data_IF_407243005782
#
_entry.id   IF_407243005782
#
_cell.length_a   1.000
_cell.length_b   1.000
_cell.length_c   1.000
_cell.angle_alpha   90.00
_cell.angle_beta   90.00
_cell.angle_gamma   90.00
#
_symmetry.space_group_name_H-M   'P 1'
#
loop_
_entity.id
_entity.type
_entity.pdbx_description
1 polymer ?
#
# COMPACT_ATOMS: atom_id res chain seq x y z
N UNK A 1 -1.56 14.29 18.33
CA UNK A 1 -1.74 14.13 16.63
C UNK A 1 0.07 14.20 15.58
N UNK A 2 0.28 13.13 15.37
CA UNK A 2 1.28 13.30 14.32
C UNK A 2 1.30 14.19 13.27
N UNK A 3 2.55 14.62 12.65
CA UNK A 3 2.28 15.42 11.54
C UNK A 3 2.44 14.19 9.92
N UNK A 4 2.09 13.13 10.00
CA UNK A 4 2.60 12.39 9.35
C UNK A 4 1.19 11.98 8.42
N UNK A 5 1.35 11.82 6.82
CA UNK A 5 0.21 11.51 6.22
C UNK A 5 0.86 10.87 5.10
N UNK A 6 1.84 9.34 5.46
CA UNK A 6 2.31 8.69 4.55
C UNK A 6 1.79 8.39 2.99
N UNK A 7 2.63 7.83 2.29
CA UNK A 7 2.53 6.90 0.94
C UNK A 7 3.09 6.66 0.78
N UNK A 8 2.99 5.14 -0.16
CA UNK A 8 4.20 4.54 -0.76
C UNK A 8 3.42 4.02 -2.49
N UNK A 9 3.48 4.41 -3.46
CA UNK A 9 2.81 4.22 -4.70
C UNK A 9 3.25 2.88 -5.16
N UNK A 10 3.06 1.61 -5.61
CA UNK A 10 4.03 0.71 -6.79
C UNK A 10 3.28 1.20 -8.13
N UNK A 11 4.89 0.93 -8.89
CA UNK A 11 4.46 0.51 -10.48
C UNK A 11 5.13 -0.12 -11.12
N UNK A 12 4.14 -1.08 -11.63
CA UNK A 12 5.16 -2.34 -12.63
C UNK A 12 5.19 -1.61 -13.54
N UNK A 13 6.45 -2.31 -14.36
CA UNK A 13 6.85 -1.81 -15.78
C UNK A 13 7.11 -3.33 -16.00
N UNK A 14 6.00 -4.14 -16.55
CA UNK A 14 6.90 -5.62 -16.92
C UNK A 14 7.33 -6.00 -18.37
N UNK A 15 7.45 -4.82 -19.33
CA UNK A 15 8.20 -4.99 -20.55
C UNK A 15 9.79 -4.69 -19.80
N UNK A 16 10.27 -4.17 -18.97
CA UNK A 16 10.99 -4.38 -18.72
C UNK A 16 11.65 -4.98 -17.38
N UNK A 17 10.64 -5.35 -16.79
CA UNK A 17 10.73 -6.68 -15.13
C UNK A 17 11.21 -5.64 -14.63
N UNK A 18 10.49 -4.70 -14.32
CA UNK A 18 10.98 -3.37 -13.33
C UNK A 18 9.83 -2.94 -12.48
N UNK A 19 9.93 -3.27 -11.18
CA UNK A 19 8.66 -2.67 -10.21
C UNK A 19 9.46 -1.28 -9.50
N UNK A 20 8.55 -0.44 -9.53
CA UNK A 20 8.90 1.27 -8.81
C UNK A 20 8.00 1.51 -7.23
N UNK A 21 8.97 1.84 -6.25
CA UNK A 21 8.15 2.75 -5.36
C UNK A 21 8.45 3.80 -5.37
N UNK A 22 7.07 4.55 -5.13
CA UNK A 22 7.19 6.23 -4.92
C UNK A 22 7.04 6.58 -3.81
N UNK A 23 7.74 7.40 -2.93
CA UNK A 23 7.43 7.42 -1.28
C UNK A 23 7.18 9.10 -1.01
N UNK A 24 6.28 9.47 0.05
CA UNK A 24 6.01 10.67 0.45
C UNK A 24 5.58 10.38 2.30
N UNK A 25 6.01 11.25 2.70
CA UNK A 25 5.75 11.42 4.07
C UNK A 25 4.51 12.59 4.72
N UNK A 26 3.66 12.98 3.38
CA UNK A 26 3.04 14.12 3.04
C UNK A 26 3.84 15.36 3.62
N UNK A 27 2.66 16.50 3.81
CA UNK A 27 3.39 17.57 3.52
C UNK A 27 4.13 18.70 4.58
N UNK A 28 4.13 17.82 5.57
CA UNK A 28 3.87 18.58 7.16
C UNK A 28 5.53 18.38 7.78
N UNK A 29 5.74 16.82 7.71
CA UNK A 29 6.99 16.25 8.24
C UNK A 29 7.93 15.25 7.38
N UNK A 30 9.01 15.24 7.72
CA UNK A 30 10.07 14.14 6.73
C UNK A 30 9.65 12.90 7.60
N UNK A 31 10.00 11.44 7.11
CA UNK A 31 10.15 10.70 7.07
C UNK A 31 10.86 9.59 6.66
N UNK A 32 11.31 8.50 7.54
CA UNK A 32 12.17 7.65 7.29
C UNK A 32 11.32 6.45 6.79
N UNK A 33 11.72 5.80 5.66
CA UNK A 33 10.94 4.30 4.80
C UNK A 33 12.35 3.43 5.23
N UNK A 34 11.95 1.99 5.34
CA UNK A 34 13.09 0.87 5.09
C UNK A 34 12.33 -0.29 4.73
N UNK A 35 12.61 -0.22 2.73
CA UNK A 35 12.11 -1.53 2.19
C UNK A 35 12.95 -2.66 2.80
N UNK A 36 12.26 -3.76 2.71
CA UNK A 36 12.36 -5.12 3.19
C UNK A 36 11.99 -6.13 1.92
N UNK A 37 12.93 -6.96 1.32
CA UNK A 37 12.23 -8.11 0.84
C UNK A 37 12.42 -9.39 1.13
N UNK A 38 10.91 -9.95 0.62
CA UNK A 38 10.78 -11.57 1.50
C UNK A 38 11.44 -12.60 0.44
N UNK A 39 11.86 -11.93 -1.10
CA UNK A 39 12.68 -12.87 -2.21
C UNK A 39 14.17 -12.51 -2.16
N UNK A 40 14.60 -11.40 -1.60
CA UNK A 40 15.53 -10.93 -1.74
C UNK A 40 16.63 -10.83 -0.55
N UNK A 41 17.86 -10.83 -0.43
CA UNK A 41 18.99 -10.69 0.55
C UNK A 41 19.80 -9.67 -0.19
N UNK A 42 19.69 -8.68 -0.78
CA UNK A 42 20.70 -7.35 -0.45
C UNK A 42 19.82 -6.06 -0.27
N UNK A 43 18.52 -6.60 0.71
CA UNK A 43 17.95 -5.44 1.85
C UNK A 43 18.46 -5.70 3.08
N UNK A 44 18.32 -4.70 3.66
CA UNK A 44 16.98 -3.62 3.93
C UNK A 44 17.71 -2.20 3.10
N UNK A 45 16.77 -1.71 2.43
CA UNK A 45 17.32 -0.24 1.87
C UNK A 45 16.34 0.77 2.84
N UNK A 46 17.23 1.86 3.26
CA UNK A 46 16.46 3.08 3.68
C UNK A 46 16.09 4.43 2.80
N UNK A 47 15.28 5.44 2.81
CA UNK A 47 15.25 6.04 2.26
C UNK A 47 14.03 7.45 3.18
N UNK A 48 15.02 8.50 2.83
CA UNK A 48 13.98 9.68 4.05
C UNK A 48 13.53 10.68 2.67
N UNK A 49 12.18 10.50 2.91
CA UNK A 49 11.63 11.72 2.50
C UNK A 49 11.70 13.04 3.35
N UNK A 50 11.84 14.15 2.48
CA UNK A 50 11.38 15.55 2.84
C UNK A 50 10.08 15.48 3.09
N UNK A 51 9.61 16.47 3.57
CA UNK A 51 8.10 17.26 4.05
C UNK A 51 7.77 17.83 2.77
N UNK A 52 6.67 17.27 1.96
CA UNK A 52 6.16 17.73 0.54
C UNK A 52 6.53 17.03 -0.67
N UNK A 53 7.88 16.43 -1.00
CA UNK A 53 8.52 16.25 -1.65
C UNK A 53 8.15 14.71 -1.51
N UNK A 54 8.56 14.00 -2.90
CA UNK A 54 8.85 12.78 -3.23
C UNK A 54 10.03 12.24 -3.94
N UNK A 55 10.81 10.74 -3.36
CA UNK A 55 11.55 10.75 -3.95
C UNK A 55 10.89 8.54 -4.58
N UNK A 56 11.92 8.09 -5.59
CA UNK A 56 11.70 6.66 -6.29
C UNK A 56 12.60 6.18 -5.83
N UNK A 57 12.47 4.90 -6.38
CA UNK A 57 13.50 3.76 -6.34
C UNK A 57 12.93 2.41 -6.86
N UNK A 58 13.93 1.74 -7.44
CA UNK A 58 13.68 0.44 -8.65
C UNK A 58 13.93 -0.62 -8.39
N UNK A 59 13.40 -1.57 -8.46
CA UNK A 59 14.00 -3.31 -8.49
C UNK A 59 13.55 -3.78 -9.48
N UNK A 60 14.49 -4.59 -9.97
CA UNK A 60 14.48 -5.38 -11.26
C UNK A 60 14.30 -7.11 -11.06
N UNK A 61 13.07 -7.57 -11.15
CA UNK A 61 12.71 -8.63 -10.80
C UNK A 61 13.82 -9.54 -11.21
N UNK A 62 14.54 -9.32 -12.20
CA UNK A 62 15.60 -10.60 -12.36
C UNK A 62 16.13 -11.13 -12.03
N UNK A 63 16.20 -10.17 -10.31
CA UNK A 63 17.10 -10.36 -9.18
C UNK A 63 16.40 -11.35 -8.22
N UNK A 64 14.97 -11.64 -8.44
CA UNK A 64 13.83 -12.19 -7.83
C UNK A 64 13.23 -13.02 -8.55
N UNK A 65 13.19 -14.05 -9.61
CA UNK A 65 12.82 -14.66 -10.09
C UNK A 65 11.48 -14.48 -11.13
N UNK A 66 11.66 -12.89 -12.25
CA UNK A 66 10.63 -12.76 -12.18
C UNK A 66 9.03 -11.92 -11.52
N UNK A 67 9.13 -12.26 -9.85
CA UNK A 67 8.21 -11.83 -9.00
C UNK A 67 9.06 -10.53 -7.97
N UNK A 68 8.01 -9.90 -7.56
CA UNK A 68 8.41 -9.12 -6.46
C UNK A 68 7.34 -9.17 -5.01
N UNK A 69 8.21 -9.00 -4.07
CA UNK A 69 7.86 -9.03 -2.35
C UNK A 69 8.54 -8.22 -2.03
N UNK A 70 8.07 -7.02 -1.47
CA UNK A 70 8.63 -5.92 -1.51
C UNK A 70 7.65 -5.31 -0.09
N UNK A 71 8.41 -4.86 0.99
CA UNK A 71 7.85 -4.40 2.47
C UNK A 71 8.34 -3.35 2.71
N UNK A 72 7.69 -2.32 2.82
CA UNK A 72 7.99 -0.81 3.06
C UNK A 72 6.91 -0.88 4.69
N UNK A 73 8.35 -0.62 5.41
CA UNK A 73 7.92 0.20 7.13
C UNK A 73 8.06 1.36 7.24
N UNK A 74 7.25 2.62 7.50
CA UNK A 74 7.46 4.12 8.13
C UNK A 74 6.58 4.19 9.49
N UNK A 75 6.59 5.39 9.58
CA UNK A 75 5.81 6.15 10.91
C UNK A 75 4.74 5.98 11.19
N UNK A 76 4.24 5.73 12.55
CA UNK A 76 2.98 5.83 12.69
C UNK A 76 2.00 4.45 12.15
N UNK A 77 3.06 3.09 12.44
CA UNK A 77 2.43 2.37 12.54
C UNK A 77 2.51 1.29 10.50
N UNK A 78 3.20 2.50 9.93
CA UNK A 78 2.30 2.54 8.45
C UNK A 78 3.47 1.30 7.91
N UNK A 79 2.90 0.64 7.08
CA UNK A 79 3.05 -0.71 6.35
C UNK A 79 2.01 -0.47 4.95
N UNK A 80 3.11 -0.82 3.59
CA UNK A 80 2.41 -1.12 2.40
C UNK A 80 3.79 -2.41 1.99
N UNK A 81 2.98 -3.41 1.71
CA UNK A 81 3.49 -4.61 1.08
C UNK A 81 3.41 -4.64 -0.28
N UNK A 82 3.38 -5.10 -1.05
CA UNK A 82 3.73 -5.13 -2.54
C UNK A 82 4.31 -6.34 -2.93
N UNK A 83 3.39 -7.28 -3.57
CA UNK A 83 3.78 -8.66 -3.80
C UNK A 83 2.88 -8.93 -5.44
N UNK A 84 3.64 -9.33 -6.29
CA UNK A 84 2.94 -9.66 -7.98
C UNK A 84 4.20 -10.07 -8.75
N UNK A 85 3.57 -10.71 -10.12
CA UNK A 85 3.98 -10.66 -10.92
C UNK A 85 4.90 -9.42 -11.30
N UNK A 86 6.00 -9.66 -12.00
CA UNK A 86 6.67 -8.55 -12.54
C UNK A 86 7.10 -8.85 -13.83
N UNK A 87 6.26 -9.76 -14.94
CA UNK A 87 6.66 -10.13 -15.82
C UNK A 87 5.06 -10.32 -16.66
N UNK A 88 4.06 -10.06 -15.77
CA UNK A 88 3.09 -9.66 -16.20
C UNK A 88 1.83 -8.08 -16.19
N UNK A 89 1.18 -7.83 -16.74
CA UNK A 89 0.26 -6.71 -16.64
C UNK A 89 -0.28 -7.03 -15.57
N UNK A 90 -0.62 -6.26 -14.69
CA UNK A 90 -1.93 -6.82 -13.33
C UNK A 90 -2.18 -5.35 -13.12
N UNK A 91 -3.63 -5.71 -12.00
CA UNK A 91 -4.02 -4.01 -11.06
C UNK A 91 -2.99 -3.47 -10.02
N UNK A 92 -3.60 -2.71 -9.78
CA UNK A 92 -2.81 -1.85 -8.86
C UNK A 92 -3.71 -1.31 -7.67
N UNK A 93 -3.50 -1.10 -6.60
CA UNK A 93 -4.34 -0.31 -5.51
C UNK A 93 -3.03 1.02 -5.26
N UNK A 94 -3.63 2.12 -4.80
CA UNK A 94 -2.80 3.09 -4.34
C UNK A 94 -4.05 3.51 -2.98
N UNK A 95 -3.56 4.36 -2.09
CA UNK A 95 -4.04 4.64 -0.80
C UNK A 95 -3.78 6.29 -0.57
N UNK A 96 -4.84 6.52 0.17
CA UNK A 96 -5.23 8.10 0.43
C UNK A 96 -5.11 8.33 1.52
N UNK A 97 -5.02 8.91 3.10
CA UNK A 97 -5.63 9.53 4.23
C UNK A 97 -6.55 10.80 3.53
N UNK A 98 -7.32 10.49 4.39
CA UNK A 98 -8.90 11.62 4.00
C UNK A 98 -8.40 11.77 5.64
N UNK A 99 -7.92 13.03 6.14
CA UNK A 99 -7.94 13.82 7.40
C UNK A 99 -9.10 14.35 7.45
N UNK A 100 -10.54 14.68 6.60
CA UNK A 100 -11.63 15.29 6.91
C UNK A 100 -12.63 14.74 7.94
N UNK A 101 -12.51 13.40 7.19
CA UNK A 101 -13.63 12.18 7.55
C UNK A 101 -12.93 11.18 8.49
N UNK A 102 -11.12 10.84 8.29
CA UNK A 102 -10.82 9.86 9.26
C UNK A 102 -10.76 8.54 8.45
N UNK A 103 -11.12 8.54 7.09
CA UNK A 103 -11.51 7.87 6.56
C UNK A 103 -9.75 7.20 5.78
N UNK A 104 -9.86 5.77 4.89
CA UNK A 104 -8.53 5.74 3.55
C UNK A 104 -9.61 5.41 2.49
N UNK A 105 -8.70 6.18 1.21
CA UNK A 105 -9.13 6.34 0.13
C UNK A 105 -8.18 5.78 -0.87
N UNK A 106 -9.19 4.63 -1.29
CA UNK A 106 -8.48 3.28 -2.17
C UNK A 106 -8.53 3.82 -3.47
N UNK A 107 -7.99 3.62 -4.88
CA UNK A 107 -7.66 3.84 -6.26
C UNK A 107 -7.53 2.52 -6.62
N UNK A 108 -8.09 1.92 -7.28
CA UNK A 108 -7.93 0.34 -7.66
C UNK A 108 -7.55 0.75 -9.28
N UNK A 109 -6.81 -0.07 -9.69
CA UNK A 109 -6.64 0.33 -11.17
C UNK A 109 -6.89 -0.91 -11.99
N UNK A 110 -7.00 -1.58 -13.57
CA UNK A 110 -6.80 -2.51 -14.05
C UNK A 110 -6.13 -1.96 -15.39
N UNK A 111 -4.87 -1.96 -15.94
CA UNK A 111 -4.84 -1.80 -17.28
C UNK A 111 -4.94 -2.98 -18.15
N UNK A 112 -5.42 -3.67 -17.68
CA UNK A 112 -5.24 -5.49 -18.44
C UNK A 112 -6.66 -5.17 -19.38
N UNK A 113 -6.86 -5.85 -20.51
CA UNK A 113 -7.77 -5.93 -21.25
C UNK A 113 -9.17 -6.76 -21.16
N UNK A 114 -8.91 -7.64 -19.50
CA UNK A 114 -10.41 -8.17 -19.10
C UNK A 114 -10.42 -7.48 -17.69
N UNK A 115 -11.69 -7.62 -17.34
CA UNK A 115 -12.41 -7.19 -15.90
C UNK A 115 -11.47 -8.28 -15.37
N UNK A 116 -11.23 -7.43 -13.54
CA UNK A 116 -10.11 -8.27 -12.48
C UNK A 116 -11.29 -7.65 -11.31
N UNK A 117 -11.30 -8.95 -10.37
CA UNK A 117 -12.15 -8.66 -8.59
C UNK A 117 -10.78 -8.19 -8.05
N UNK A 118 -10.95 -7.32 -7.41
CA UNK A 118 -9.93 -7.13 -5.96
C UNK A 118 -11.06 -7.07 -4.92
N UNK A 119 -10.53 -8.47 -3.87
CA UNK A 119 -11.20 -8.45 -2.77
C UNK A 119 -10.17 -7.98 -1.56
N UNK A 120 -10.97 -6.80 -1.05
CA UNK A 120 -10.23 -6.41 0.38
C UNK A 120 -10.78 -6.89 1.27
N UNK A 121 -10.54 -6.79 2.35
CA UNK A 121 -10.32 -8.09 3.75
C UNK A 121 -9.82 -6.86 4.67
N UNK A 122 -10.48 -6.44 5.47
CA UNK A 122 -9.79 -5.37 6.92
C UNK A 122 -10.28 -6.36 8.20
N UNK A 123 -8.51 -6.21 8.40
CA UNK A 123 -8.10 -7.26 9.82
C UNK A 123 -8.66 -6.93 10.79
N UNK A 124 -9.45 -5.29 11.39
CA UNK A 124 -9.82 -5.04 12.58
C UNK A 124 -10.99 -5.06 12.81
N UNK A 125 -11.98 -5.55 11.74
CA UNK A 125 -13.46 -6.49 11.72
C UNK A 125 -14.15 -7.18 10.92
N UNK A 126 -12.71 -8.06 10.11
CA UNK A 126 -12.89 -9.08 9.14
C UNK A 126 -14.12 -8.78 8.25
N UNK A 127 -14.19 -7.64 8.02
CA UNK A 127 -15.15 -7.34 6.62
C UNK A 127 -14.49 -7.70 5.33
N UNK A 128 -15.07 -7.82 4.50
CA UNK A 128 -14.55 -8.03 3.33
C UNK A 128 -15.39 -7.44 1.74
N UNK A 129 -15.23 -6.85 1.02
CA UNK A 129 -15.53 -6.12 -0.22
C UNK A 129 -14.85 -6.99 -1.32
N UNK A 130 -15.69 -7.66 -2.14
CA UNK A 130 -14.89 -7.58 -3.63
C UNK A 130 -15.78 -6.71 -4.49
N UNK A 131 -14.33 -5.97 -5.32
CA UNK A 131 -14.62 -4.66 -6.27
C UNK A 131 -14.07 -5.19 -7.79
N UNK A 132 -15.33 -5.30 -8.50
CA UNK A 132 -14.97 -5.63 -9.95
C UNK A 132 -14.51 -3.81 -10.51
N UNK A 133 -13.02 -4.23 -10.88
CA UNK A 133 -12.51 -3.15 -12.12
C UNK A 133 -12.19 -3.33 -13.59
N UNK A 134 -13.36 -2.62 -13.83
CA UNK A 134 -13.22 -2.71 -15.50
C UNK A 134 -11.91 -2.81 -16.20
N UNK A 135 -12.06 -3.92 -17.72
CA UNK A 135 -10.84 -3.74 -18.34
C UNK A 135 -10.26 -2.53 -18.69
N UNK A 136 -9.03 -1.74 -18.65
CA UNK A 136 -8.52 -0.35 -18.42
C UNK A 136 -8.92 0.75 -17.96
N UNK A 137 -9.93 0.25 -16.32
CA UNK A 137 -10.06 1.01 -15.56
C UNK A 137 -9.93 1.33 -14.38
N UNK A 138 -10.28 1.82 -14.02
CA UNK A 138 -10.42 2.43 -12.30
C UNK A 138 -11.08 2.37 -11.48
N UNK A 139 -11.30 2.24 -10.32
CA UNK A 139 -12.95 1.95 -9.07
C UNK A 139 -12.07 2.91 -7.83
N UNK A 140 -13.00 3.82 -7.56
CA UNK A 140 -12.69 4.22 -5.99
C UNK A 140 -13.05 3.55 -5.13
N UNK A 141 -12.81 3.37 -4.02
CA UNK A 141 -13.40 2.50 -2.84
C UNK A 141 -13.14 3.43 -1.64
N UNK A 142 -13.81 3.75 -0.30
CA UNK A 142 -13.67 4.45 0.62
C UNK A 142 -13.97 3.11 1.99
N UNK A 143 -12.20 3.19 2.29
CA UNK A 143 -12.40 1.89 3.46
C UNK A 143 -13.00 2.39 4.96
N UNK A 144 -14.35 2.57 5.57
CA UNK A 144 -14.20 2.91 6.60
C UNK A 144 -13.73 2.44 7.76
N UNK A 145 -13.10 3.39 8.55
CA UNK A 145 -12.13 3.38 9.63
C UNK A 145 -12.63 3.17 11.01
N UNK A 146 -13.57 3.20 11.20
CA UNK A 146 -14.62 3.74 12.72
C UNK A 146 -14.25 2.71 13.52
N UNK A 147 -14.39 1.41 13.47
CA UNK A 147 -14.02 0.05 13.52
C UNK A 147 -12.68 0.27 14.30
N UNK A 148 -11.48 0.20 13.51
CA UNK A 148 -10.31 0.71 14.17
C UNK A 148 -9.89 1.93 14.58
N UNK A 149 -10.66 2.46 15.34
CA UNK A 149 -10.22 3.98 15.71
C UNK A 149 -9.26 4.78 14.95
N UNK A 150 -9.70 4.91 13.30
CA UNK A 150 -8.51 5.40 12.34
C UNK A 150 -7.32 4.50 12.25
N UNK A 151 -7.27 3.93 12.25
CA UNK A 151 -6.22 2.33 12.27
C UNK A 151 -6.72 1.63 11.12
N UNK A 152 -5.91 1.17 10.52
CA UNK A 152 -6.65 0.16 9.22
C UNK A 152 -5.27 -0.93 8.68
N UNK A 153 -5.53 -2.24 8.51
CA UNK A 153 -4.89 -3.10 7.99
C UNK A 153 -5.70 -4.47 6.94
N UNK A 154 -5.57 -3.64 5.52
CA UNK A 154 -6.38 -4.05 4.87
C UNK A 154 -5.24 -4.65 3.92
N UNK A 155 -5.62 -6.06 3.42
CA UNK A 155 -5.39 -6.98 2.59
C UNK A 155 -6.24 -6.88 1.09
N UNK A 156 -5.51 -6.90 -0.40
CA UNK A 156 -6.39 -6.71 -1.41
C UNK A 156 -5.26 -7.94 -1.97
N UNK A 157 -6.51 -8.56 -2.78
CA UNK A 157 -5.87 -9.53 -3.37
C UNK A 157 -6.51 -9.53 -4.84
N UNK A 158 -5.94 -10.40 -5.39
CA UNK A 158 -6.45 -10.66 -7.09
C UNK A 158 -6.69 -12.11 -7.32
N UNK A 159 -8.06 -11.98 -8.37
CA UNK A 159 -8.56 -13.28 -8.63
C UNK A 159 -7.70 -13.99 -10.27
N UNK A 160 -6.77 -12.86 -10.62
CA UNK A 160 -6.21 -12.67 -11.66
C UNK A 160 -4.99 -12.86 -12.03
N UNK A 161 -4.79 -12.74 -10.83
CA UNK A 161 -3.12 -13.13 -10.08
C UNK A 161 -3.29 -13.86 -9.08
N UNK A 162 -2.51 -14.98 -8.75
CA UNK A 162 -2.79 -15.73 -7.59
C UNK A 162 -1.25 -14.91 -6.72
N UNK A 163 0.06 -14.47 -6.89
CA UNK A 163 0.69 -13.56 -6.49
C UNK A 163 0.58 -12.53 -5.94
N UNK A 164 -0.49 -11.90 -6.25
CA UNK A 164 -0.85 -10.00 -6.40
C UNK A 164 -1.07 -10.29 -4.51
N UNK A 165 -0.81 -9.11 -3.96
CA UNK A 165 -0.74 -8.87 -2.62
C UNK A 165 -0.76 -7.40 -2.30
N UNK A 166 -1.69 -6.43 -2.11
CA UNK A 166 -1.43 -5.18 -1.57
C UNK A 166 -1.71 -5.28 -0.12
N UNK A 167 -0.71 -4.94 1.27
CA UNK A 167 -1.19 -4.73 2.71
C UNK A 167 -1.14 -3.54 3.11
N UNK A 168 -2.15 -2.81 3.40
CA UNK A 168 -2.31 -1.67 3.49
C UNK A 168 -2.18 -1.45 4.94
N UNK A 169 -1.50 -1.61 6.09
CA UNK A 169 -1.63 -0.94 7.16
C UNK A 169 -1.49 0.80 7.77
N UNK A 170 -1.67 1.24 8.68
CA UNK A 170 -1.12 2.50 9.49
C UNK A 170 -2.43 2.92 10.11
N UNK A 171 -2.43 4.30 10.19
CA UNK A 171 -2.56 4.99 10.97
C UNK A 171 -3.47 6.12 10.76
N UNK A 172 -4.88 6.78 10.46
CA UNK A 172 -5.09 8.27 9.95
C UNK A 172 -5.19 9.49 10.45
N UNK A 173 -4.57 10.36 10.36
CA UNK A 173 -4.21 11.52 11.05
C UNK A 173 -5.19 12.33 11.06
N UNK A 174 -6.02 13.24 11.45
CA UNK A 174 -7.02 14.01 11.49
C UNK A 174 -6.88 14.98 12.43
N UNK A 175 -5.52 15.50 13.29
CA UNK A 175 -5.50 16.43 14.12
C UNK A 175 -5.81 16.33 15.64
N UNK A 176 -6.70 15.65 15.67
CA UNK A 176 -7.13 15.39 16.80
C UNK A 176 -6.42 14.29 17.81
N UNK A 177 -6.82 14.11 18.82
CA UNK A 177 -5.88 12.93 19.74
C UNK A 177 -6.41 11.45 18.86
N UNK A 178 -5.97 10.48 19.50
CA UNK A 178 -6.07 9.21 18.79
C UNK A 178 -5.64 8.24 20.19
N UNK A 179 -5.66 6.74 19.59
CA UNK A 179 -5.39 6.03 20.78
C UNK A 179 -4.01 4.86 19.62
N UNK A 180 -3.18 4.29 20.59
CA UNK A 180 -2.37 3.56 19.94
C UNK A 180 -3.24 2.48 19.62
N UNK A 181 -2.58 1.62 18.26
CA UNK A 181 -2.94 0.96 17.54
C UNK A 181 -3.84 -0.80 18.13
N UNK A 182 -5.37 -0.68 18.31
CA UNK A 182 -6.12 -1.81 19.10
C UNK A 182 -5.43 -2.66 19.05
N UNK A 183 -4.91 -3.07 17.77
CA UNK A 183 -4.55 -4.87 17.75
C UNK A 183 -3.46 -4.42 18.51
N UNK A 184 -2.03 -4.23 18.42
CA UNK A 184 -1.18 -4.01 19.71
C UNK A 184 -1.12 -4.43 20.73
N UNK A 185 -1.21 -5.79 20.94
CA UNK A 185 -1.37 -7.00 22.03
C UNK A 185 -0.49 -6.74 22.79
N UNK A 186 -0.12 -5.55 23.76
CA UNK A 186 1.23 -5.35 24.73
C UNK A 186 0.85 -6.50 25.72
N UNK A 187 0.47 -7.71 25.98
CA UNK A 187 0.54 -8.16 27.18
C UNK A 187 -0.61 -7.76 28.79
#
# INVERSE_FOLDING_TARGET
PLPYAPLVDGAAAPDTGKYTLTFSAGDNAGACFTVTAGNRTDGPWTYTAHAGKQLSDTWNTAYSHGVYDLSVFGPNGFLRTFKGSGTATGPEVTARHDASTGNLILSLTNPGSTDCHLTLTNAYDDTTATLTVPAGGSVQHTADLRAGKRWYDLSVVSDSDTSFLRRLAGHVENGEPGVSDPAIITA
#
